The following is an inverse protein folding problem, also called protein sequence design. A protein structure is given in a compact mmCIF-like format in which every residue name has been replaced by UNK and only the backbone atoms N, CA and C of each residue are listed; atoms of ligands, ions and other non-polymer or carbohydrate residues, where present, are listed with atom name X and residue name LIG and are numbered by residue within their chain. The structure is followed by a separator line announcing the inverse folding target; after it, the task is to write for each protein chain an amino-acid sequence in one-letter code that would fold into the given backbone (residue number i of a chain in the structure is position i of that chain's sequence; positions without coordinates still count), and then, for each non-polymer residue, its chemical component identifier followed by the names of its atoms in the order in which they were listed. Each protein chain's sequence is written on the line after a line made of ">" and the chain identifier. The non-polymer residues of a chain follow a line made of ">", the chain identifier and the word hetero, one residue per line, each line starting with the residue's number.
data_IF_214883995937
#
_entry.id   IF_214883995937
#
_cell.length_a   1.000
_cell.length_b   1.000
_cell.length_c   1.000
_cell.angle_alpha   90.00
_cell.angle_beta   90.00
_cell.angle_gamma   90.00
#
_symmetry.space_group_name_H-M   'P 1'
#
loop_
_entity.id
_entity.type
_entity.pdbx_description
1 polymer ?
#
# COMPACT_ATOMS: atom_id res chain seq x y z
N UNK A 1 -16.29 10.68 2.34
CA UNK A 1 -16.18 11.24 1.18
C UNK A 1 -16.41 10.21 -0.07
N UNK A 2 -15.83 9.10 -0.88
CA UNK A 2 -15.71 8.97 -1.66
C UNK A 2 -16.90 7.90 -1.66
N UNK A 3 -17.35 7.49 -0.78
CA UNK A 3 -18.87 6.61 -0.78
C UNK A 3 -20.01 7.58 -1.22
N UNK A 4 -20.15 8.17 -0.33
CA UNK A 4 -20.98 9.73 -0.79
C UNK A 4 -20.86 10.39 -1.74
N UNK A 5 -20.00 10.77 -2.18
CA UNK A 5 -19.60 11.37 -3.74
C UNK A 5 -20.16 10.45 -4.49
N UNK A 6 -20.10 9.14 -4.73
CA UNK A 6 -20.80 8.32 -5.58
C UNK A 6 -22.00 7.69 -5.48
N UNK A 7 -22.70 7.64 -4.36
CA UNK A 7 -23.77 7.15 -3.76
C UNK A 7 -23.66 5.49 -3.83
N UNK A 8 -22.41 4.60 -3.38
CA UNK A 8 -21.41 3.36 -3.40
C UNK A 8 -21.46 2.81 -2.02
N UNK A 9 -21.93 2.16 -1.02
CA UNK A 9 -21.92 1.37 -0.11
C UNK A 9 -20.41 0.83 -0.28
N UNK A 10 -19.95 1.46 0.88
CA UNK A 10 -18.33 0.89 1.71
C UNK A 10 -18.63 0.03 2.26
N UNK A 11 -17.49 -1.49 1.62
CA UNK A 11 -17.07 -2.48 2.09
C UNK A 11 -15.59 -2.71 2.60
N UNK A 12 -15.49 -3.18 3.56
CA UNK A 12 -14.48 -3.34 4.42
C UNK A 12 -13.82 -4.59 3.65
N UNK A 13 -11.96 -4.53 3.76
CA UNK A 13 -11.84 -6.23 3.67
C UNK A 13 -10.41 -5.68 3.91
N UNK A 14 -10.47 -7.28 5.07
CA UNK A 14 -8.72 -7.07 5.49
C UNK A 14 -7.64 -7.49 4.87
N UNK A 15 -7.81 -8.21 3.66
CA UNK A 15 -6.74 -8.36 2.73
C UNK A 15 -6.23 -6.82 2.14
N UNK A 16 -6.78 -5.73 2.26
CA UNK A 16 -5.77 -4.51 2.13
C UNK A 16 -5.67 -3.65 3.48
N UNK A 17 -5.91 -4.32 4.76
CA UNK A 17 -5.02 -3.59 5.41
C UNK A 17 -3.28 -3.46 5.54
N UNK A 18 -2.54 -2.71 5.83
CA UNK A 18 -1.27 -2.42 5.88
C UNK A 18 -0.73 -3.55 6.52
N UNK A 19 0.82 -4.12 5.97
CA UNK A 19 2.11 -4.87 6.74
C UNK A 19 1.87 -4.45 8.06
N UNK A 20 1.38 -6.06 8.59
CA UNK A 20 1.34 -6.21 10.36
C UNK A 20 3.07 -6.10 10.28
N UNK A 21 3.19 -5.33 11.35
CA UNK A 21 4.53 -4.72 12.21
C UNK A 21 4.58 -5.43 13.50
N UNK A 22 3.71 -6.46 13.99
CA UNK A 22 3.44 -6.95 15.33
C UNK A 22 4.64 -6.45 16.48
N UNK A 23 5.57 -6.90 16.67
CA UNK A 23 6.44 -6.23 18.36
C UNK A 23 6.80 -5.13 17.82
N UNK A 24 6.87 -4.19 16.47
CA UNK A 24 7.54 -3.20 16.12
C UNK A 24 5.75 -2.54 15.86
N UNK A 25 5.01 -2.31 16.46
CA UNK A 25 4.11 -1.33 16.35
C UNK A 25 4.15 -0.62 17.53
N UNK A 26 3.95 1.00 16.85
CA UNK A 26 3.66 2.18 18.01
C UNK A 26 5.52 2.84 18.40
N UNK A 27 5.94 2.02 17.65
CA UNK A 27 7.89 1.95 18.16
C UNK A 27 8.36 3.35 17.14
N UNK A 28 9.25 3.71 17.25
CA UNK A 28 10.22 4.63 16.54
C UNK A 28 11.58 3.93 15.82
N UNK A 29 11.81 4.11 14.54
CA UNK A 29 12.92 3.20 14.60
C UNK A 29 14.28 3.79 15.62
N UNK A 30 14.66 4.78 16.00
CA UNK A 30 15.29 4.53 17.22
C UNK A 30 15.53 3.47 18.30
N UNK A 31 14.45 3.44 19.08
CA UNK A 31 13.74 2.61 19.80
C UNK A 31 13.99 1.57 19.48
N UNK A 32 13.91 0.75 17.95
CA UNK A 32 13.90 -0.20 17.75
C UNK A 32 15.05 -0.80 17.54
N UNK A 33 16.23 0.33 16.79
CA UNK A 33 17.84 -0.21 16.86
C UNK A 33 18.39 -0.10 18.09
N UNK A 34 17.87 0.57 19.01
CA UNK A 34 18.51 0.21 20.38
C UNK A 34 17.79 -0.69 21.25
N UNK A 35 16.76 -1.84 20.84
CA UNK A 35 16.01 -2.83 21.44
C UNK A 35 16.30 -3.81 20.54
N UNK A 36 16.38 -3.92 19.23
CA UNK A 36 16.63 -5.05 18.52
C UNK A 36 17.70 -4.95 17.39
N UNK A 37 19.15 -4.13 17.40
CA UNK A 37 19.36 -3.68 16.39
C UNK A 37 19.66 -4.78 14.93
N UNK A 38 19.94 -6.55 14.99
CA UNK A 38 19.86 -7.23 14.32
C UNK A 38 18.29 -6.92 13.28
N UNK A 39 17.28 -7.26 14.19
CA UNK A 39 16.01 -7.11 13.54
C UNK A 39 15.78 -6.11 12.60
N UNK A 40 16.04 -4.74 13.23
CA UNK A 40 15.88 -3.39 12.57
C UNK A 40 16.24 -3.35 11.19
N UNK A 41 18.13 -3.92 11.24
CA UNK A 41 19.23 -3.72 10.16
C UNK A 41 18.27 -4.66 9.08
N UNK A 42 17.57 -5.87 8.99
CA UNK A 42 16.75 -6.38 8.27
C UNK A 42 15.55 -5.76 7.66
N UNK A 43 14.94 -5.12 8.70
CA UNK A 43 14.30 -4.26 8.55
C UNK A 43 13.69 -3.07 7.34
N UNK A 44 15.47 -2.10 7.55
CA UNK A 44 16.12 -1.44 6.84
C UNK A 44 16.50 -1.68 5.56
N UNK A 45 16.90 -3.01 5.72
CA UNK A 45 17.33 -3.68 4.47
C UNK A 45 16.39 -4.37 3.29
N UNK A 46 15.24 -3.94 4.23
CA UNK A 46 13.72 -4.72 3.37
C UNK A 46 14.02 -5.68 3.04
N UNK A 47 14.31 -7.03 3.77
CA UNK A 47 14.70 -8.56 3.46
C UNK A 47 13.37 -9.19 3.67
N UNK A 48 12.97 -9.70 2.43
CA UNK A 48 11.44 -10.24 1.70
C UNK A 48 10.99 -10.82 2.48
N UNK A 49 11.91 -12.17 3.14
CA UNK A 49 11.48 -12.87 4.02
C UNK A 49 11.51 -13.23 5.14
N UNK A 50 11.77 -11.96 5.67
CA UNK A 50 12.06 -11.51 7.39
C UNK A 50 10.68 -10.82 7.65
N UNK A 51 9.91 -11.14 8.61
CA UNK A 51 9.05 -11.07 9.20
C UNK A 51 9.43 -10.49 10.93
N UNK A 52 8.77 -9.18 11.42
CA UNK A 52 8.70 -8.84 13.36
C UNK A 52 8.27 -10.53 13.80
N UNK A 53 8.43 -10.59 14.93
CA UNK A 53 7.41 -11.18 15.31
C UNK A 53 5.76 -10.83 16.10
N UNK A 54 5.09 -11.76 15.67
CA UNK A 54 3.77 -11.41 14.94
C UNK A 54 3.37 -10.51 13.96
N UNK A 55 4.49 -10.20 13.11
CA UNK A 55 4.16 -9.70 12.04
C UNK A 55 4.31 -10.19 10.36
N UNK A 56 4.19 -9.33 9.58
CA UNK A 56 4.37 -10.16 7.71
C UNK A 56 5.79 -9.67 7.20
N UNK A 57 5.68 -10.87 6.54
CA UNK A 57 7.22 -10.82 5.36
C UNK A 57 6.68 -9.94 4.23
N UNK A 58 7.49 -9.47 3.41
CA UNK A 58 7.22 -8.52 2.47
C UNK A 58 6.77 -9.27 1.31
N UNK A 59 7.19 -10.74 1.25
CA UNK A 59 6.66 -11.88 0.50
C UNK A 59 5.27 -12.14 0.81
N UNK A 60 5.11 -12.59 2.16
CA UNK A 60 3.81 -12.46 2.71
C UNK A 60 2.77 -11.09 2.32
N UNK A 61 3.11 -10.46 2.38
CA UNK A 61 2.53 -8.67 2.07
C UNK A 61 1.86 -8.75 0.49
N UNK A 62 3.26 -8.78 -0.35
CA UNK A 62 3.18 -8.90 -1.87
C UNK A 62 1.70 -10.03 -1.85
N UNK A 63 2.19 -11.39 -1.62
CA UNK A 63 1.20 -12.47 -2.10
C UNK A 63 -0.39 -12.21 -1.77
N UNK A 64 -1.06 -11.70 -0.66
CA UNK A 64 -2.04 -10.89 0.54
C UNK A 64 -2.50 -10.30 -0.89
N UNK A 65 -1.93 -9.42 -1.02
CA UNK A 65 -2.39 -8.54 -1.52
C UNK A 65 -2.89 -8.23 -3.06
N UNK A 66 -1.95 -8.36 -3.71
CA UNK A 66 -2.22 -9.16 -5.46
C UNK A 66 -3.03 -10.10 -5.43
N UNK A 67 -3.33 -11.29 -4.62
CA UNK A 67 -4.70 -11.98 -4.24
C UNK A 67 -5.75 -11.14 -4.09
N UNK A 68 -5.71 -10.62 -3.14
CA UNK A 68 -7.19 -9.24 -2.49
C UNK A 68 -7.70 -8.82 -3.85
N UNK A 69 -6.45 -8.08 -4.23
CA UNK A 69 -6.82 -7.11 -5.47
C UNK A 69 -7.41 -7.69 -6.50
N UNK A 70 -6.84 -8.81 -6.69
CA UNK A 70 -7.19 -9.31 -8.41
C UNK A 70 -8.52 -10.03 -8.09
N UNK A 71 -9.39 -10.96 -7.07
CA UNK A 71 -10.24 -11.23 -6.53
C UNK A 71 -11.17 -10.33 -6.54
N UNK A 72 -10.99 -9.66 -6.04
CA UNK A 72 -11.98 -8.41 -6.14
C UNK A 72 -12.37 -7.41 -7.44
N UNK A 73 -10.96 -7.57 -8.37
CA UNK A 73 -10.96 -6.50 -9.61
C UNK A 73 -12.50 -8.12 -10.45
N UNK A 74 -12.07 -9.29 -10.11
CA UNK A 74 -12.46 -10.42 -11.25
C UNK A 74 -13.77 -10.22 -11.06
N UNK A 75 -14.03 -9.78 -9.81
CA UNK A 75 -15.45 -9.68 -9.65
C UNK A 75 -16.39 -8.65 -9.98
N UNK A 76 -16.03 -7.68 -10.45
CA UNK A 76 -16.11 -6.09 -11.46
C UNK A 76 -15.89 -6.03 -13.05
N UNK A 77 -16.05 -7.25 -13.81
CA UNK A 77 -15.30 -7.03 -15.06
C UNK A 77 -15.73 -5.82 -15.80
N UNK A 78 -15.18 -5.43 -16.29
CA UNK A 78 -15.98 -4.41 -17.64
C UNK A 78 -16.26 -3.04 -16.47
N UNK A 79 -15.81 -2.95 -14.86
CA UNK A 79 -16.16 -1.61 -14.07
C UNK A 79 -15.05 -0.95 -14.01
N UNK A 80 -15.12 -0.23 -13.27
CA UNK A 80 -14.30 0.83 -12.52
C UNK A 80 -14.56 0.57 -10.59
N UNK A 81 -13.48 -0.28 -9.93
CA UNK A 81 -13.56 0.03 -8.00
C UNK A 81 -12.66 0.86 -8.03
N UNK A 82 -13.13 1.25 -7.02
CA UNK A 82 -11.63 1.86 -6.11
C UNK A 82 -11.62 1.25 -4.51
N UNK A 83 -10.29 1.23 -4.89
CA UNK A 83 -9.84 0.38 -3.48
C UNK A 83 -9.07 1.23 -2.72
N UNK A 84 -9.42 1.53 -1.20
CA UNK A 84 -8.84 2.64 -0.42
C UNK A 84 -7.45 1.71 0.52
N UNK A 85 -6.68 2.01 0.50
CA UNK A 85 -5.64 1.41 1.42
C UNK A 85 -4.51 2.41 1.93
N UNK A 86 -2.97 1.52 2.39
CA UNK A 86 -2.10 1.92 2.91
C UNK A 86 -0.74 2.15 2.03
N UNK A 87 0.48 2.72 2.54
CA UNK A 87 1.66 2.71 1.32
C UNK A 87 2.22 1.22 0.81
N UNK A 88 2.04 0.70 2.43
CA UNK A 88 2.70 -0.98 1.75
C UNK A 88 1.91 -1.85 1.07
N UNK A 89 0.86 -1.64 0.29
CA UNK A 89 -0.21 -2.17 -0.48
C UNK A 89 -0.25 -0.86 -1.27
N UNK A 90 -0.13 0.42 -1.71
CA UNK A 90 0.44 0.87 -2.73
C UNK A 90 1.88 0.58 -3.37
N UNK A 91 2.85 0.37 -2.46
CA UNK A 91 4.00 -0.37 -3.15
C UNK A 91 4.04 -1.57 -3.58
N UNK A 92 3.47 -2.31 -3.05
CA UNK A 92 3.69 -3.96 -3.91
C UNK A 92 2.08 -3.65 -5.06
N UNK A 93 1.44 -2.93 -5.01
CA UNK A 93 0.55 -2.77 -6.76
C UNK A 93 0.96 -2.26 -7.43
N UNK A 94 1.74 -1.16 -7.30
CA UNK A 94 2.93 -0.37 -8.06
C UNK A 94 3.73 -1.45 -8.58
N UNK A 95 4.66 -2.39 -7.89
CA UNK A 95 5.52 -2.76 -8.47
C UNK A 95 4.95 -4.37 -9.45
N UNK A 96 3.55 -4.64 -8.51
CA UNK A 96 2.71 -5.63 -9.18
C UNK A 96 2.71 -5.22 -10.86
N UNK A 97 2.01 -4.08 -10.85
CA UNK A 97 1.68 -3.23 -12.35
C UNK A 97 2.85 -2.78 -13.26
N UNK A 98 4.45 -2.59 -12.91
CA UNK A 98 5.71 -2.81 -13.39
C UNK A 98 6.11 -3.62 -13.27
N UNK A 99 5.69 -4.86 -13.04
CA UNK A 99 6.84 -5.89 -12.95
C UNK A 99 8.02 -5.97 -12.29
N UNK A 100 8.58 -5.06 -11.06
CA UNK A 100 9.55 -4.55 -10.10
C UNK A 100 9.67 -5.99 -9.08
N UNK A 101 10.71 -6.18 -8.82
CA UNK A 101 10.97 -6.73 -7.60
C UNK A 101 11.00 -6.34 -6.35
N UNK A 102 10.85 -7.14 -5.12
CA UNK A 102 10.77 -6.64 -3.59
C UNK A 102 12.11 -5.69 -2.94
N UNK A 103 12.72 -6.05 -3.27
CA UNK A 103 13.95 -5.27 -3.10
C UNK A 103 14.10 -4.27 -3.72
N UNK A 104 13.80 -3.94 -5.16
CA UNK A 104 14.15 -2.94 -6.04
C UNK A 104 13.83 -1.43 -5.36
N UNK A 105 14.91 -0.88 -5.48
CA UNK A 105 14.67 0.50 -5.19
C UNK A 105 13.71 1.50 -5.50
N UNK A 106 13.15 1.69 -4.20
CA UNK A 106 11.66 2.69 -4.77
C UNK A 106 11.64 4.04 -5.28
N UNK A 107 11.31 4.12 -6.64
CA UNK A 107 11.88 5.48 -7.45
C UNK A 107 10.37 6.26 -7.51
N UNK A 108 9.61 5.97 -6.65
CA UNK A 108 7.67 7.01 -6.91
C UNK A 108 7.62 7.26 -5.74
N UNK A 109 6.66 7.73 -5.75
CA UNK A 109 6.11 8.83 -4.59
C UNK A 109 4.97 7.91 -4.32
N UNK A 110 4.88 8.34 -2.84
CA UNK A 110 3.22 7.64 -2.48
C UNK A 110 2.90 8.58 -1.40
N UNK A 111 2.02 9.35 -1.97
CA UNK A 111 1.49 10.81 -1.46
C UNK A 111 0.31 10.56 -0.23
N UNK A 112 -0.07 11.44 0.60
CA UNK A 112 -1.34 10.77 1.25
C UNK A 112 -2.61 10.84 0.66
N UNK A 113 -4.08 10.79 0.15
CA UNK A 113 -4.74 10.78 -0.50
C UNK A 113 -4.51 10.15 -1.79
N UNK A 114 -3.30 10.32 -2.49
CA UNK A 114 -2.90 9.86 -3.76
C UNK A 114 -3.48 9.21 -4.45
N UNK A 115 -4.03 9.64 -5.54
CA UNK A 115 -5.13 8.69 -6.87
C UNK A 115 -4.22 8.04 -7.74
N UNK A 116 -4.09 6.38 -7.77
CA UNK A 116 -3.25 5.66 -8.45
C UNK A 116 -4.21 4.41 -9.44
N UNK A 117 -3.82 4.39 -10.57
CA UNK A 117 -4.66 3.98 -11.38
C UNK A 117 -4.33 2.62 -12.15
N UNK A 118 -4.76 1.35 -11.99
CA UNK A 118 -4.16 0.54 -12.48
C UNK A 118 -5.59 -0.33 -13.56
N UNK A 119 -4.82 -0.65 -14.51
CA UNK A 119 -5.78 -1.89 -15.46
C UNK A 119 -5.50 -3.20 -15.19
N UNK A 120 -6.55 -4.23 -14.44
CA UNK A 120 -5.96 -5.54 -14.26
C UNK A 120 -7.24 -6.33 -15.45
N UNK A 121 -6.40 -6.92 -15.75
CA UNK A 121 -6.36 -8.44 -16.76
C UNK A 121 -6.31 -9.81 -15.94
N UNK A 122 -6.88 -10.59 -15.97
CA UNK A 122 -6.07 -12.25 -15.72
C UNK A 122 -4.91 -12.83 -15.50
N UNK A 123 -4.22 -11.78 -16.65
CA UNK A 123 -2.81 -11.82 -16.59
C UNK A 123 -2.09 -11.22 -15.37
N UNK A 124 -2.82 -9.92 -15.16
CA UNK A 124 -2.31 -9.03 -14.09
C UNK A 124 -2.77 -7.38 -13.86
N UNK A 125 -2.33 -6.96 -13.51
CA UNK A 125 -2.14 -5.43 -13.11
C UNK A 125 -0.62 -4.51 -14.50
N UNK A 126 -1.74 -3.81 -14.79
CA UNK A 126 -0.40 -2.55 -15.48
C UNK A 126 -0.99 -1.39 -14.97
N UNK A 127 0.13 -0.42 -14.95
CA UNK A 127 0.23 0.89 -14.77
C UNK A 127 -0.17 1.61 -15.63
N UNK A 128 -1.64 2.49 -15.13
CA UNK A 128 -2.37 3.75 -16.10
C UNK A 128 -1.83 5.07 -15.42
N UNK A 129 -1.74 5.41 -14.36
CA UNK A 129 -0.95 6.69 -13.49
C UNK A 129 -1.04 6.36 -12.30
N UNK A 130 -0.35 7.69 -11.61
CA UNK A 130 0.53 6.90 -10.41
C UNK A 130 0.54 8.26 -9.74
N UNK A 131 0.16 8.29 -8.29
CA UNK A 131 0.52 9.56 -7.63
C UNK A 131 0.19 10.89 -7.64
N UNK A 132 -1.14 10.96 -8.51
CA UNK A 132 -2.00 12.28 -8.81
C UNK A 132 -2.76 12.77 -7.92
N UNK A 133 -1.98 13.79 -7.67
CA UNK A 133 -2.36 14.57 -5.69
C UNK A 133 -2.92 15.60 -6.59
N UNK A 134 -3.41 16.08 -7.90
CA UNK A 134 -3.77 17.30 -8.54
C UNK A 134 -4.89 18.02 -7.55
N UNK A 135 -5.84 17.12 -7.07
CA UNK A 135 -6.91 17.51 -6.47
C UNK A 135 -6.79 18.18 -5.14
N UNK A 136 -5.27 17.97 -4.32
CA UNK A 136 -5.09 18.62 -3.70
C UNK A 136 -4.21 19.73 -3.04
N UNK A 137 -3.93 20.39 -4.70
CA UNK A 137 -3.34 21.47 -4.62
C UNK A 137 -3.92 23.05 -5.08
N UNK A 138 -5.23 22.41 -5.20
CA UNK A 138 -6.95 23.76 -5.33
C UNK A 138 -7.15 23.99 -3.77
N UNK A 139 -6.73 23.01 -2.45
CA UNK A 139 -7.26 23.45 -1.12
C UNK A 139 -6.22 22.80 -0.25
N UNK A 140 -5.04 23.42 -0.20
CA UNK A 140 -4.01 23.45 0.81
C UNK A 140 -4.76 24.16 2.28
N UNK A 141 -5.40 23.38 3.14
CA UNK A 141 -5.85 24.15 4.13
C UNK A 141 -4.93 23.43 5.16
N UNK A 142 -4.23 24.63 5.27
CA UNK A 142 -2.75 24.99 5.97
C UNK A 142 -3.78 25.14 7.48
N UNK A 143 -3.58 23.96 8.64
CA UNK A 143 -3.63 24.15 9.92
C UNK A 143 -2.83 25.38 10.20
N UNK A 144 -2.70 26.76 9.45
CA UNK A 144 -2.33 27.81 10.60
C UNK A 144 -3.17 28.24 11.87
N UNK A 145 -3.09 27.22 12.71
CA UNK A 145 -3.29 27.41 14.10
C UNK A 145 -2.42 28.01 14.85
N UNK A 146 -2.42 29.20 15.62
CA UNK A 146 -1.49 30.37 16.15
C UNK A 146 -1.40 30.14 17.48
#
# INVERSE_FOLDING_TARGET
>A
AISNATGRTLQTHTGLCERGFGVFEGKTFAELEATWPEQSLRWRQRDPLWAPEGGESLTTLRERITRTASELAAQHLGQQIVLVAHGGVMDVLYRAATGQELQAPRTWDLGNAAINRLLWTPNGFTLVGWSDTRHLEDDTLDETST
#
